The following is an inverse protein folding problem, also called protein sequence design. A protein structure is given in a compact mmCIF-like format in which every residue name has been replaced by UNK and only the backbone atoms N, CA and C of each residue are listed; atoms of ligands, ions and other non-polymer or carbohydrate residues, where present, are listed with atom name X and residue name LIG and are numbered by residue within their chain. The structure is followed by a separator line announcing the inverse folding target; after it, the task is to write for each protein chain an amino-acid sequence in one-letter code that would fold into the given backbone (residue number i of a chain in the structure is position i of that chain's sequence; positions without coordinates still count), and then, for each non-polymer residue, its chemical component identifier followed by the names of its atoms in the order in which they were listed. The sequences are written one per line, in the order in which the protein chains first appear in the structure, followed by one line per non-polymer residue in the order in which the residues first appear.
data_IF_827955178583
#
_entry.id   IF_827955178583
#
_cell.length_a   1.000
_cell.length_b   1.000
_cell.length_c   1.000
_cell.angle_alpha   90.00
_cell.angle_beta   90.00
_cell.angle_gamma   90.00
#
_symmetry.space_group_name_H-M   'P 1'
#
loop_
_entity.id
_entity.type
_entity.pdbx_description
1 polymer ?
#
# COMPACT_ATOMS: atom_id res chain seq x y z
N UNK A 1 3.83 0.13 26.18
CA UNK A 1 3.00 -0.72 26.15
C UNK A 1 3.92 -1.48 27.79
N UNK A 2 3.66 -2.69 27.77
CA UNK A 2 4.00 -3.74 29.25
C UNK A 2 5.33 -4.02 29.20
N UNK A 3 6.20 -3.56 29.77
CA UNK A 3 7.32 -3.49 30.76
C UNK A 3 7.92 -5.06 31.01
N UNK A 4 8.38 -6.11 30.58
CA UNK A 4 8.92 -6.67 31.49
C UNK A 4 10.54 -6.73 32.37
N UNK A 5 10.69 -7.09 33.42
CA UNK A 5 11.54 -6.81 34.36
C UNK A 5 12.17 -7.89 34.74
N UNK A 6 13.41 -8.39 35.15
CA UNK A 6 14.08 -9.85 35.75
C UNK A 6 14.22 -8.95 37.01
N UNK A 7 13.55 -9.78 38.10
CA UNK A 7 13.57 -10.30 39.42
C UNK A 7 13.78 -10.93 40.31
N UNK A 8 14.79 -10.22 41.14
CA UNK A 8 15.29 -11.64 42.16
C UNK A 8 13.89 -12.67 42.69
N UNK A 9 14.43 -13.82 43.67
CA UNK A 9 13.39 -14.45 44.22
C UNK A 9 12.63 -14.03 45.12
N UNK A 10 11.44 -13.36 45.48
CA UNK A 10 10.56 -12.70 46.34
C UNK A 10 11.10 -11.11 46.00
N UNK A 11 11.24 -10.58 45.02
CA UNK A 11 11.42 -9.18 44.38
C UNK A 11 10.24 -8.81 43.52
N UNK A 12 9.62 -8.33 43.98
CA UNK A 12 8.08 -7.39 43.23
C UNK A 12 8.57 -6.64 41.75
N UNK A 13 8.07 -6.75 40.70
CA UNK A 13 8.10 -5.86 39.25
C UNK A 13 7.44 -4.84 39.68
N UNK A 14 8.32 -3.69 38.97
CA UNK A 14 7.83 -2.33 38.72
C UNK A 14 6.43 -2.49 38.10
N UNK A 15 5.58 -1.97 38.25
CA UNK A 15 4.79 -1.45 37.47
C UNK A 15 4.41 -0.93 36.28
N UNK A 16 3.99 -1.31 35.07
CA UNK A 16 3.78 -1.24 33.97
C UNK A 16 2.49 -0.21 33.29
N UNK A 17 2.30 0.98 33.07
CA UNK A 17 0.86 1.36 32.76
C UNK A 17 0.49 1.29 31.30
N UNK A 18 -0.76 0.65 31.03
CA UNK A 18 -0.88 0.26 29.74
C UNK A 18 -1.50 1.51 29.00
N UNK A 19 -1.11 2.22 28.04
CA UNK A 19 -1.68 3.01 26.84
C UNK A 19 -2.33 2.46 25.84
N UNK A 20 -3.91 2.46 26.08
CA UNK A 20 -4.42 1.60 25.08
C UNK A 20 -4.70 2.97 24.65
N UNK A 21 -4.96 2.98 22.71
CA UNK A 21 -5.66 3.91 21.89
C UNK A 21 -6.97 3.31 21.12
N UNK A 22 -7.72 3.76 21.13
CA UNK A 22 -9.01 3.39 20.32
C UNK A 22 -8.52 3.80 18.85
N UNK A 23 -9.32 2.80 18.22
CA UNK A 23 -9.08 3.02 16.23
C UNK A 23 -10.43 2.94 15.89
N UNK A 24 -11.21 4.12 15.05
CA UNK A 24 -12.56 3.59 14.75
C UNK A 24 -12.25 3.98 13.44
N UNK A 25 -13.05 2.99 12.96
CA UNK A 25 -12.99 2.69 11.58
C UNK A 25 -14.59 3.03 11.16
N UNK A 26 -14.78 3.72 10.20
CA UNK A 26 -16.15 4.06 9.66
C UNK A 26 -16.71 3.81 8.33
N UNK A 27 -17.43 2.99 8.20
CA UNK A 27 -17.50 2.80 6.45
C UNK A 27 -18.12 3.27 5.06
N UNK A 28 -17.10 3.56 4.71
CA UNK A 28 -17.55 4.62 3.41
C UNK A 28 -18.21 4.10 2.33
N UNK A 29 -18.76 4.94 1.47
CA UNK A 29 -19.02 4.07 0.09
C UNK A 29 -18.52 4.79 -0.93
N UNK A 30 -18.11 4.19 -1.72
CA UNK A 30 -17.04 4.20 -2.86
C UNK A 30 -18.38 3.68 -4.23
N UNK A 31 -19.07 4.97 -4.97
CA UNK A 31 -19.90 4.78 -6.23
C UNK A 31 -19.06 4.58 -7.47
N UNK A 32 -19.22 4.26 -8.57
CA UNK A 32 -18.76 3.97 -10.07
C UNK A 32 -20.63 3.97 -10.75
N UNK A 33 -20.27 4.87 -12.05
CA UNK A 33 -22.03 5.67 -12.29
C UNK A 33 -21.51 5.05 -13.93
N UNK A 34 -22.43 4.11 -14.75
CA UNK A 34 -22.37 4.45 -16.08
C UNK A 34 -23.76 4.83 -17.01
N UNK A 35 -23.72 5.27 -18.24
CA UNK A 35 -24.88 5.29 -19.23
C UNK A 35 -24.88 4.67 -19.99
N UNK A 36 -25.79 4.09 -20.61
CA UNK A 36 -25.47 3.37 -21.66
C UNK A 36 -27.06 3.43 -22.76
N UNK A 37 -27.07 3.03 -23.79
CA UNK A 37 -28.02 3.51 -24.97
C UNK A 37 -29.45 2.39 -24.71
N UNK A 38 -30.45 2.50 -24.80
CA UNK A 38 -31.37 1.32 -24.75
C UNK A 38 -31.31 0.28 -25.86
N UNK A 39 -30.66 0.74 -26.87
CA UNK A 39 -30.63 0.15 -28.28
C UNK A 39 -29.35 -0.92 -27.89
N UNK A 40 -28.17 -0.18 -27.43
CA UNK A 40 -27.07 -1.35 -26.95
C UNK A 40 -27.47 -2.13 -26.00
N UNK A 41 -28.43 -1.97 -25.08
CA UNK A 41 -28.30 -2.67 -23.81
C UNK A 41 -29.50 -4.28 -24.62
N UNK A 42 -30.30 -3.64 -25.83
CA UNK A 42 -30.96 -4.70 -26.20
C UNK A 42 -29.96 -5.86 -26.85
N UNK A 43 -29.20 -5.21 -28.29
CA UNK A 43 -28.98 -5.87 -28.76
C UNK A 43 -27.47 -6.71 -28.29
N UNK A 44 -26.94 -6.79 -27.32
CA UNK A 44 -26.15 -6.78 -26.50
C UNK A 44 -26.23 -7.95 -25.40
N UNK A 45 -26.85 -9.06 -25.45
CA UNK A 45 -27.38 -9.79 -24.35
C UNK A 45 -26.36 -10.14 -23.64
N UNK A 46 -25.16 -10.16 -24.07
CA UNK A 46 -23.87 -10.39 -23.05
C UNK A 46 -23.16 -9.36 -22.43
N UNK A 47 -23.79 -8.14 -22.57
CA UNK A 47 -22.92 -6.81 -22.21
C UNK A 47 -23.20 -6.96 -20.74
N UNK A 48 -24.28 -7.39 -20.14
CA UNK A 48 -24.64 -7.25 -18.83
C UNK A 48 -23.26 -8.04 -17.99
N UNK A 49 -22.97 -8.87 -18.03
CA UNK A 49 -21.93 -9.67 -17.37
C UNK A 49 -20.80 -9.20 -17.17
N UNK A 50 -20.59 -8.31 -18.31
CA UNK A 50 -19.23 -7.51 -18.97
C UNK A 50 -19.18 -6.40 -18.32
N UNK A 51 -20.07 -5.68 -18.07
CA UNK A 51 -20.24 -4.69 -17.40
C UNK A 51 -19.98 -4.58 -15.74
N UNK A 52 -20.70 -5.74 -15.33
CA UNK A 52 -20.33 -6.38 -13.50
C UNK A 52 -18.83 -6.50 -13.60
N UNK A 53 -18.18 -7.17 -14.77
CA UNK A 53 -16.52 -6.98 -14.74
C UNK A 53 -16.05 -5.45 -14.40
N UNK A 54 -16.27 -5.22 -15.68
CA UNK A 54 -15.60 -3.50 -15.51
C UNK A 54 -16.23 -2.74 -14.28
N UNK A 55 -17.17 -3.20 -13.91
CA UNK A 55 -17.72 -1.70 -12.53
C UNK A 55 -16.67 -2.63 -11.47
N UNK A 56 -16.60 -4.03 -11.35
CA UNK A 56 -15.66 -4.96 -10.31
C UNK A 56 -14.59 -3.94 -10.36
N UNK A 57 -13.75 -4.07 -11.35
CA UNK A 57 -12.33 -3.99 -11.58
C UNK A 57 -11.98 -2.45 -11.26
N UNK A 58 -13.07 -1.41 -11.96
CA UNK A 58 -12.89 -0.56 -11.30
C UNK A 58 -13.12 0.33 -9.69
N UNK A 59 -13.97 -0.43 -9.29
CA UNK A 59 -14.02 -0.41 -7.72
C UNK A 59 -13.20 -0.81 -7.19
N UNK A 60 -12.26 -1.78 -7.52
CA UNK A 60 -11.39 -2.55 -6.87
C UNK A 60 -10.36 -1.58 -6.87
N UNK A 61 -9.54 -1.04 -8.45
CA UNK A 61 -8.69 -0.24 -8.52
C UNK A 61 -8.63 1.21 -7.36
N UNK A 62 -10.25 1.86 -7.33
CA UNK A 62 -10.46 3.21 -6.66
C UNK A 62 -10.18 2.55 -4.78
N UNK A 63 -10.74 1.59 -4.19
CA UNK A 63 -10.44 0.91 -2.77
C UNK A 63 -8.91 0.77 -2.64
N UNK A 64 -7.71 0.28 -3.84
CA UNK A 64 -6.80 0.16 -3.55
C UNK A 64 -5.58 1.36 -3.74
N UNK A 65 -6.57 1.95 -4.98
CA UNK A 65 -5.60 3.65 -4.65
C UNK A 65 -5.98 4.04 -2.68
N UNK A 66 -7.08 4.23 -2.88
CA UNK A 66 -7.46 4.88 -1.49
C UNK A 66 -6.54 4.10 -0.21
N UNK A 67 -6.45 2.95 -0.12
CA UNK A 67 -5.44 2.31 0.66
C UNK A 67 -3.78 2.56 0.47
N UNK A 68 -3.33 3.02 -0.74
CA UNK A 68 -2.34 3.38 -0.96
C UNK A 68 -1.98 4.66 -0.70
N UNK A 69 -2.87 5.95 -0.84
CA UNK A 69 -2.82 7.07 -0.44
C UNK A 69 -4.05 8.05 -0.50
N UNK A 70 -5.02 7.09 0.39
CA UNK A 70 -6.08 8.22 0.30
C UNK A 70 -5.71 9.04 2.00
N UNK A 71 -6.59 9.95 2.14
CA UNK A 71 -6.44 10.67 3.14
C UNK A 71 -7.11 10.71 4.26
N UNK A 72 -7.87 10.03 4.28
CA UNK A 72 -9.64 10.12 4.95
C UNK A 72 -10.26 10.97 4.85
N UNK A 73 -11.17 11.06 5.95
CA UNK A 73 -12.28 12.30 5.37
C UNK A 73 -12.96 11.85 4.56
N UNK A 74 -13.54 10.56 4.27
CA UNK A 74 -14.35 10.13 3.25
C UNK A 74 -14.09 8.74 2.68
N UNK A 75 -12.76 8.53 2.78
CA UNK A 75 -12.10 7.11 1.72
C UNK A 75 -11.16 6.57 3.25
N UNK A 76 -10.69 5.48 3.05
CA UNK A 76 -9.65 5.48 3.54
C UNK A 76 -8.30 5.77 4.21
N UNK A 77 -7.72 5.84 5.10
CA UNK A 77 -6.50 6.33 5.44
C UNK A 77 -5.56 5.26 4.94
N UNK A 78 -4.47 5.77 3.66
CA UNK A 78 -3.97 4.97 2.95
C UNK A 78 -2.44 4.94 3.49
N UNK A 79 -1.76 4.27 3.42
CA UNK A 79 -0.36 3.67 3.88
C UNK A 79 0.67 5.08 3.73
N UNK A 80 0.94 5.48 2.12
CA UNK A 80 1.51 6.82 2.16
C UNK A 80 1.18 7.91 3.05
N UNK A 81 0.31 8.27 3.05
CA UNK A 81 -0.37 9.36 4.19
C UNK A 81 -0.84 8.95 5.72
N UNK A 82 -0.63 7.47 6.12
CA UNK A 82 -0.66 7.14 7.43
C UNK A 82 0.48 7.70 8.20
N UNK A 83 0.17 8.23 9.46
CA UNK A 83 0.57 9.15 10.58
C UNK A 83 1.99 8.50 10.85
N UNK A 84 2.14 7.16 10.46
CA UNK A 84 3.25 6.22 10.99
C UNK A 84 4.22 5.54 9.88
N UNK A 85 3.71 6.31 8.73
CA UNK A 85 4.81 5.89 7.93
C UNK A 85 6.26 6.54 7.93
N UNK A 86 6.90 6.25 7.55
CA UNK A 86 8.25 6.42 7.58
C UNK A 86 9.36 6.91 6.30
N UNK A 87 9.42 7.93 6.04
CA UNK A 87 9.76 8.13 4.94
C UNK A 87 11.34 8.25 5.22
N UNK A 88 12.02 7.47 3.94
CA UNK A 88 13.33 6.95 3.78
C UNK A 88 14.31 8.20 2.79
N UNK A 89 15.19 9.54 3.66
CA UNK A 89 15.56 10.31 2.71
C UNK A 89 16.48 9.83 1.57
N UNK A 90 16.18 10.33 0.74
CA UNK A 90 17.56 10.30 -0.42
C UNK A 90 18.63 10.45 0.12
N UNK A 91 19.77 9.92 -0.84
CA UNK A 91 21.20 9.91 -0.13
C UNK A 91 21.49 10.87 -0.99
N UNK A 92 22.92 11.52 -0.04
CA UNK A 92 24.05 12.88 -1.21
C UNK A 92 24.17 12.47 -2.09
N UNK A 93 23.69 13.21 -2.71
CA UNK A 93 24.55 13.65 -4.74
C UNK A 93 23.71 12.41 -5.50
N UNK A 94 22.45 11.71 -4.65
CA UNK A 94 21.59 10.94 -5.93
C UNK A 94 20.62 11.54 -6.83
N UNK A 95 20.90 11.11 -8.21
CA UNK A 95 19.88 11.68 -9.22
C UNK A 95 18.97 11.82 -9.23
N UNK A 96 18.70 12.99 -10.08
CA UNK A 96 17.02 12.67 -9.84
C UNK A 96 16.54 11.35 -10.38
N UNK A 97 15.06 10.90 -10.06
CA UNK A 97 14.37 10.01 -10.70
C UNK A 97 15.10 8.26 -11.08
N UNK A 98 15.96 8.40 -9.41
CA UNK A 98 17.21 7.08 -9.66
C UNK A 98 16.90 6.48 -8.62
N UNK A 99 16.76 5.04 -8.46
CA UNK A 99 16.69 4.40 -6.87
C UNK A 99 18.34 3.50 -6.90
N UNK A 100 18.73 3.58 -5.47
CA UNK A 100 20.19 3.21 -5.73
C UNK A 100 19.70 1.87 -4.37
N UNK A 101 21.22 1.27 -4.28
CA UNK A 101 20.93 -0.05 -3.02
C UNK A 101 20.50 0.32 -1.70
N UNK A 102 21.30 1.35 -1.50
CA UNK A 102 21.50 2.14 -0.22
C UNK A 102 20.36 2.78 0.20
N UNK A 103 19.25 2.86 -0.86
CA UNK A 103 18.20 3.85 -0.39
C UNK A 103 17.15 2.19 -0.03
N UNK A 104 17.37 1.41 -0.46
CA UNK A 104 16.68 -0.18 0.06
C UNK A 104 16.69 -0.76 1.01
N UNK A 105 18.06 -0.56 1.09
CA UNK A 105 19.23 -0.85 2.65
C UNK A 105 18.15 0.02 3.95
N UNK A 106 18.21 0.89 3.54
CA UNK A 106 17.89 1.57 4.81
C UNK A 106 16.36 1.48 4.69
N UNK A 107 15.30 2.09 3.79
CA UNK A 107 14.36 1.32 4.37
C UNK A 107 13.87 -0.11 4.66
N UNK A 108 14.26 -0.98 4.36
CA UNK A 108 14.46 -2.06 5.22
C UNK A 108 14.80 -2.40 6.81
N UNK A 109 16.10 -1.64 6.81
CA UNK A 109 16.65 -0.89 8.10
C UNK A 109 15.54 -0.65 9.23
N UNK A 110 14.78 0.26 8.65
CA UNK A 110 13.27 0.88 9.21
C UNK A 110 12.32 0.17 9.18
N UNK A 111 12.20 -0.94 8.89
CA UNK A 111 11.29 -2.08 9.20
C UNK A 111 10.99 -2.88 10.54
N UNK A 112 10.15 -2.95 11.39
CA UNK A 112 10.87 -3.80 12.38
C UNK A 112 10.73 -5.34 12.27
N UNK A 113 11.55 -5.47 13.15
CA UNK A 113 12.53 -7.62 12.82
C UNK A 113 10.67 -8.52 12.74
N UNK A 114 9.97 -8.09 13.47
CA UNK A 114 8.50 -8.96 13.59
C UNK A 114 7.77 -8.60 11.95
N UNK A 115 7.45 -8.01 11.52
CA UNK A 115 7.25 -7.34 10.37
C UNK A 115 7.85 -7.74 9.12
N UNK A 116 9.24 -7.86 9.14
CA UNK A 116 10.39 -7.87 7.95
C UNK A 116 9.99 -9.66 7.03
N UNK A 117 9.36 -10.53 8.30
CA UNK A 117 8.42 -11.86 7.46
C UNK A 117 7.47 -12.15 6.49
N UNK A 118 6.66 -10.89 6.57
CA UNK A 118 5.59 -10.79 5.93
C UNK A 118 5.42 -9.36 5.12
N UNK A 119 6.77 -8.74 5.12
CA UNK A 119 6.77 -7.27 4.23
C UNK A 119 6.56 -7.75 2.80
N UNK A 120 6.06 -7.30 1.86
CA UNK A 120 5.85 -6.97 0.73
C UNK A 120 6.43 -5.63 0.18
N UNK A 121 7.03 -5.58 -1.05
CA UNK A 121 7.68 -4.38 -1.93
C UNK A 121 6.73 -4.19 -2.89
N UNK A 122 5.92 -2.84 -2.49
CA UNK A 122 5.12 -2.30 -3.85
C UNK A 122 6.07 -1.27 -4.90
N UNK A 123 6.04 -1.20 -5.81
CA UNK A 123 6.86 -0.20 -6.87
C UNK A 123 5.87 -0.09 -7.87
N UNK A 124 5.83 1.34 -8.43
CA UNK A 124 4.96 1.53 -10.10
C UNK A 124 6.41 1.03 -10.78
N UNK A 125 5.19 0.65 -12.08
CA UNK A 125 5.92 -0.21 -13.36
C UNK A 125 6.99 0.66 -13.66
N UNK A 126 6.91 2.10 -14.19
CA UNK A 126 7.88 3.16 -14.02
C UNK A 126 9.48 2.57 -13.49
N UNK A 127 9.62 1.98 -12.37
CA UNK A 127 10.38 1.74 -11.47
C UNK A 127 11.21 0.50 -11.88
N UNK A 128 10.65 -0.11 -12.60
CA UNK A 128 11.25 -1.84 -12.42
C UNK A 128 12.55 -1.47 -13.50
N UNK A 129 12.71 -0.54 -14.35
CA UNK A 129 14.34 -0.77 -15.33
C UNK A 129 15.13 -0.43 -14.50
N UNK A 130 14.75 0.51 -12.98
CA UNK A 130 15.43 0.94 -12.32
C UNK A 130 16.36 -0.27 -11.14
N UNK A 131 15.10 -0.44 -10.63
CA UNK A 131 15.17 -2.08 -9.81
C UNK A 131 16.43 -2.94 -10.78
N UNK A 132 16.28 -3.30 -12.10
CA UNK A 132 17.01 -4.36 -12.46
C UNK A 132 18.01 -3.95 -13.28
N UNK A 133 18.56 -3.01 -13.17
CA UNK A 133 19.47 -2.20 -13.14
C UNK A 133 20.49 -1.71 -11.55
N UNK A 134 19.80 -2.33 -10.80
CA UNK A 134 20.64 -2.18 -9.67
C UNK A 134 21.59 -3.34 -9.11
N UNK A 135 22.78 -2.86 -8.85
CA UNK A 135 24.14 -3.72 -8.64
C UNK A 135 24.74 -3.34 -7.38
N UNK A 136 25.11 -4.32 -6.58
CA UNK A 136 25.79 -4.22 -5.70
C UNK A 136 27.81 -3.61 -6.03
N UNK A 137 27.62 -2.77 -5.05
CA UNK A 137 29.28 -2.06 -6.01
C UNK A 137 30.44 -3.34 -5.32
N UNK A 138 30.76 -4.32 -6.57
CA UNK A 138 32.07 -4.84 -6.34
C UNK A 138 32.80 -4.01 -5.76
N UNK A 139 34.00 -4.52 -5.07
CA UNK A 139 35.19 -4.48 -4.33
C UNK A 139 36.30 -4.74 -5.85
N UNK A 140 37.33 -4.91 -5.81
CA UNK A 140 37.99 -4.69 -6.79
C UNK A 140 38.26 -5.80 -8.13
N UNK A 141 37.08 -6.76 -7.37
CA UNK A 141 36.84 -8.09 -8.27
C UNK A 141 36.07 -7.95 -9.71
N UNK A 142 35.73 -6.80 -10.16
CA UNK A 142 35.00 -6.53 -11.37
C UNK A 142 33.92 -6.88 -11.94
N UNK A 143 33.24 -8.15 -10.47
CA UNK A 143 32.25 -8.64 -10.88
C UNK A 143 30.67 -8.24 -10.04
N UNK A 144 30.00 -7.48 -10.70
CA UNK A 144 28.78 -6.95 -9.95
C UNK A 144 27.60 -7.66 -9.56
N UNK A 145 27.65 -8.45 -8.72
CA UNK A 145 25.97 -8.98 -8.17
C UNK A 145 24.69 -8.59 -8.09
N UNK A 146 23.98 -8.80 -8.61
CA UNK A 146 22.86 -7.69 -8.72
C UNK A 146 22.18 -7.61 -7.40
N UNK A 147 21.73 -6.84 -6.98
CA UNK A 147 20.82 -6.24 -5.72
C UNK A 147 19.59 -7.00 -5.42
N UNK A 148 18.84 -6.94 -6.75
CA UNK A 148 17.34 -7.74 -7.13
C UNK A 148 17.33 -9.37 -7.55
N UNK A 149 16.78 -10.33 -7.17
CA UNK A 149 16.55 -11.43 -7.53
C UNK A 149 15.13 -11.95 -8.38
N UNK A 150 15.25 -12.66 -8.82
CA UNK A 150 14.03 -13.51 -9.30
C UNK A 150 13.22 -14.66 -9.22
N UNK A 151 12.27 -14.93 -8.62
CA UNK A 151 11.58 -16.35 -8.30
C UNK A 151 11.42 -16.87 -9.21
N UNK A 152 11.49 -18.78 -9.26
CA UNK A 152 11.08 -19.21 -10.15
C UNK A 152 10.52 -18.94 -11.23
N UNK A 153 9.53 -18.09 -10.38
CA UNK A 153 7.77 -17.99 -11.38
C UNK A 153 7.99 -16.48 -11.95
N UNK A 154 9.37 -15.87 -11.78
CA UNK A 154 9.21 -14.70 -12.50
C UNK A 154 9.24 -13.23 -11.62
N UNK A 155 8.97 -13.49 -10.28
CA UNK A 155 8.51 -12.63 -9.51
C UNK A 155 9.75 -11.82 -8.93
N UNK A 156 9.78 -10.79 -9.06
CA UNK A 156 10.99 -9.53 -8.26
C UNK A 156 10.66 -9.42 -6.73
N UNK A 157 12.28 -9.94 -6.46
CA UNK A 157 12.64 -10.13 -5.10
C UNK A 157 13.83 -9.18 -4.61
N UNK A 158 13.39 -8.17 -3.56
CA UNK A 158 14.30 -7.52 -2.78
C UNK A 158 14.54 -8.03 -1.43
N UNK A 159 16.16 -8.30 -1.33
CA UNK A 159 15.84 -9.21 0.23
C UNK A 159 15.21 -10.39 0.61
N UNK A 160 14.91 -11.25 0.02
CA UNK A 160 14.61 -12.67 -0.20
C UNK A 160 12.50 -12.01 -0.42
N UNK A 161 11.85 -10.83 -0.09
CA UNK A 161 10.68 -10.47 -0.12
C UNK A 161 9.80 -10.24 -1.69
N UNK A 162 9.29 -10.22 -2.00
CA UNK A 162 8.39 -10.23 -3.40
C UNK A 162 8.12 -8.45 -3.62
N UNK A 163 8.40 -7.89 -4.63
CA UNK A 163 8.26 -6.75 -5.20
C UNK A 163 6.81 -6.98 -5.93
N UNK A 164 5.95 -6.37 -5.71
CA UNK A 164 4.65 -6.47 -6.67
C UNK A 164 4.56 -4.86 -7.67
N UNK A 165 4.12 -4.70 -8.73
CA UNK A 165 4.01 -3.83 -9.47
C UNK A 165 2.44 -2.85 -9.28
N UNK A 166 2.52 -2.29 -9.33
CA UNK A 166 1.15 -1.53 -8.78
C UNK A 166 0.84 -0.13 -9.75
N UNK A 167 -0.24 0.22 -10.25
CA UNK A 167 -0.68 1.38 -11.42
C UNK A 167 -0.57 2.86 -10.41
N UNK A 168 -1.47 2.67 -9.05
CA UNK A 168 -1.61 3.68 -8.55
C UNK A 168 -0.64 4.05 -7.69
N UNK A 169 0.75 3.51 -7.79
CA UNK A 169 2.40 4.33 -6.73
C UNK A 169 2.43 5.22 -7.44
N UNK A 170 2.82 6.41 -7.48
CA UNK A 170 3.90 7.43 -7.31
C UNK A 170 4.75 7.12 -8.86
N UNK A 171 4.50 8.08 -9.61
CA UNK A 171 5.99 7.69 -10.54
C UNK A 171 7.06 8.00 -10.19
N UNK A 172 8.49 7.37 -10.71
CA UNK A 172 9.75 7.16 -10.21
C UNK A 172 9.97 8.42 -9.98
N UNK A 173 11.07 8.72 -9.23
CA UNK A 173 11.31 10.34 -8.22
C UNK A 173 10.60 10.91 -7.54
N UNK A 174 9.33 10.30 -7.42
CA UNK A 174 7.95 11.25 -6.25
C UNK A 174 8.01 10.60 -5.34
N UNK A 175 7.84 10.59 -3.96
CA UNK A 175 7.22 10.07 -2.71
C UNK A 175 6.47 9.13 -2.96
N UNK A 176 6.39 8.11 -2.33
CA UNK A 176 5.98 6.93 -2.85
C UNK A 176 5.66 5.99 -3.85
N UNK A 177 6.91 6.17 -5.00
CA UNK A 177 6.92 5.05 -5.90
C UNK A 177 7.50 3.96 -5.86
N UNK A 178 8.35 3.80 -4.67
CA UNK A 178 8.70 2.43 -4.27
C UNK A 178 8.15 2.69 -2.62
N UNK A 179 7.75 1.66 -1.88
CA UNK A 179 7.18 1.13 -0.53
C UNK A 179 7.11 -0.08 -0.06
N UNK A 180 7.88 -0.53 1.01
CA UNK A 180 8.02 -1.32 1.75
C UNK A 180 6.83 -1.54 2.75
N UNK A 181 5.89 -2.37 2.62
CA UNK A 181 4.50 -2.49 3.60
C UNK A 181 4.30 -3.99 4.68
N UNK A 182 4.20 -3.86 5.79
CA UNK A 182 3.69 -5.28 6.16
C UNK A 182 1.98 -5.09 6.16
N UNK A 183 1.33 -5.64 4.87
CA UNK A 183 -0.29 -5.62 4.91
C UNK A 183 -0.90 -5.93 6.23
N UNK A 184 -0.38 -7.08 7.08
CA UNK A 184 -1.13 -7.59 8.04
C UNK A 184 -0.98 -6.09 9.46
N UNK A 185 -0.79 -5.53 9.39
CA UNK A 185 -0.47 -3.78 9.92
C UNK A 185 -1.21 -2.74 9.42
N UNK A 186 -2.52 -3.60 8.49
CA UNK A 186 -3.82 -2.52 8.19
C UNK A 186 -4.85 -3.15 8.38
N UNK A 187 -5.81 -2.58 8.74
CA UNK A 187 -7.32 -3.05 9.18
C UNK A 187 -8.35 -2.61 8.42
N UNK A 188 -8.66 -3.28 7.36
CA UNK A 188 -9.84 -2.94 6.76
C UNK A 188 -11.06 -3.73 7.05
N UNK A 189 -12.45 -2.70 7.49
CA UNK A 189 -13.96 -3.07 7.34
C UNK A 189 -14.10 -3.33 5.99
N UNK A 190 -15.37 -4.19 5.66
CA UNK A 190 -16.07 -4.13 5.05
C UNK A 190 -17.39 -4.53 4.92
N UNK A 191 -18.76 -4.12 4.36
CA UNK A 191 -19.90 -4.75 4.69
C UNK A 191 -20.58 -5.39 3.36
N UNK A 192 -20.67 -6.44 3.12
CA UNK A 192 -21.38 -6.46 2.13
C UNK A 192 -20.03 -7.49 0.80
N UNK A 193 -20.53 -7.21 -0.15
CA UNK A 193 -20.14 -6.94 -1.72
C UNK A 193 -20.55 -6.14 -2.73
N UNK A 194 -19.50 -5.71 -3.65
CA UNK A 194 -20.15 -4.71 -4.60
C UNK A 194 -22.10 -5.32 -4.77
N UNK A 195 -22.30 -3.92 -4.65
CA UNK A 195 -23.89 -3.63 -4.83
C UNK A 195 -24.04 -3.22 -6.45
N UNK A 196 -25.05 -4.06 -7.39
CA UNK A 196 -25.22 -3.64 -9.00
C UNK A 196 -27.11 -3.12 -8.73
N UNK A 197 -26.87 -1.82 -9.50
CA UNK A 197 -28.51 -1.41 -9.39
C UNK A 197 -28.70 -0.44 -10.85
N UNK A 198 -29.62 -1.07 -11.47
CA UNK A 198 -30.07 -0.38 -12.40
C UNK A 198 -31.24 0.41 -12.85
N UNK A 199 -31.25 1.81 -13.57
CA UNK A 199 -32.39 2.68 -13.67
C UNK A 199 -32.81 3.01 -15.29
N UNK A 200 -34.03 3.46 -15.35
CA UNK A 200 -34.27 3.62 -16.78
C UNK A 200 -34.69 5.15 -16.98
N UNK A 201 -34.91 5.72 -15.56
CA UNK A 201 -35.71 6.99 -15.36
C UNK A 201 -34.59 8.45 -15.25
N UNK A 202 -33.82 8.06 -14.81
CA UNK A 202 -32.77 9.04 -14.74
C UNK A 202 -31.90 10.10 -15.95
N UNK A 203 -31.88 8.91 -17.07
CA UNK A 203 -31.84 10.10 -18.25
C UNK A 203 -32.57 9.37 -19.41
N UNK A 204 -34.05 9.27 -18.80
CA UNK A 204 -35.16 8.91 -19.61
C UNK A 204 -35.11 9.50 -21.58
N UNK A 205 -35.22 10.99 -21.49
CA UNK A 205 -35.72 11.90 -22.48
C UNK A 205 -34.13 11.76 -23.52
N UNK A 206 -33.01 11.01 -23.03
CA UNK A 206 -32.02 10.83 -23.56
C UNK A 206 -31.99 8.88 -24.48
N UNK A 207 -33.06 8.25 -23.55
CA UNK A 207 -32.97 6.77 -24.23
C UNK A 207 -31.98 6.27 -23.67
N UNK A 208 -31.33 6.34 -22.43
CA UNK A 208 -30.37 5.46 -21.89
C UNK A 208 -30.36 5.31 -20.49
N UNK A 209 -30.54 4.23 -20.29
CA UNK A 209 -29.85 3.12 -19.34
C UNK A 209 -28.75 3.86 -18.20
N UNK A 210 -29.14 3.89 -16.86
CA UNK A 210 -28.04 4.14 -15.63
C UNK A 210 -27.62 2.81 -14.98
N UNK A 211 -26.39 2.57 -14.90
CA UNK A 211 -25.73 1.45 -14.22
C UNK A 211 -25.06 2.04 -13.18
N UNK A 212 -25.42 1.92 -11.74
CA UNK A 212 -24.35 1.47 -11.35
C UNK A 212 -23.73 0.71 -10.17
N UNK A 213 -22.84 0.95 -9.43
CA UNK A 213 -22.27 -0.20 -8.89
C UNK A 213 -21.68 0.58 -7.41
N UNK A 214 -21.87 0.11 -5.78
CA UNK A 214 -21.78 0.33 -5.03
C UNK A 214 -21.22 -0.51 -4.24
N UNK A 215 -20.04 -0.25 -3.21
CA UNK A 215 -19.11 -0.78 -2.40
C UNK A 215 -18.80 0.01 -1.58
N UNK A 216 -18.72 -0.80 -0.09
CA UNK A 216 -18.79 0.33 1.21
C UNK A 216 -17.49 -0.86 2.01
N UNK A 217 -16.33 -0.02 2.32
CA UNK A 217 -15.38 -0.26 2.99
C UNK A 217 -14.91 0.96 3.81
N UNK A 218 -13.81 0.87 4.37
CA UNK A 218 -13.13 1.81 5.57
C UNK A 218 -11.29 1.00 5.77
N UNK A 219 -10.78 2.13 6.06
CA UNK A 219 -9.41 1.46 5.91
C UNK A 219 -8.28 2.59 6.77
N UNK A 220 -7.50 1.77 8.02
CA UNK A 220 -6.85 2.48 8.64
C UNK A 220 -5.15 1.47 8.91
N UNK A 221 -4.37 2.37 9.26
CA UNK A 221 -3.21 1.82 9.87
C UNK A 221 -3.32 1.37 11.32
N UNK A 222 -3.09 0.29 12.09
CA UNK A 222 -3.06 -0.30 13.14
C UNK A 222 -2.29 0.52 13.87
N UNK A 223 -1.70 1.04 13.23
CA UNK A 223 -0.10 2.04 14.64
C UNK A 223 -0.98 3.35 14.38
N UNK A 224 -0.38 4.16 15.68
CA UNK A 224 -0.94 5.67 14.77
C UNK A 224 0.26 6.41 14.73
N UNK A 225 1.32 6.06 15.26
CA UNK A 225 2.66 6.33 15.15
C UNK A 225 4.18 5.45 15.18
N UNK A 226 5.45 5.91 14.65
CA UNK A 226 6.26 5.53 13.95
C UNK A 226 6.85 4.46 15.48
N UNK A 227 7.37 3.53 15.06
CA UNK A 227 7.85 3.34 16.62
C UNK A 227 9.27 3.33 17.29
N UNK A 228 9.40 3.98 18.44
CA UNK A 228 10.79 4.48 18.99
C UNK A 228 11.52 2.88 19.14
N UNK A 229 12.52 2.51 18.51
CA UNK A 229 13.39 1.16 18.97
C UNK A 229 14.02 0.81 20.08
N UNK A 230 14.02 0.02 20.78
CA UNK A 230 14.27 0.52 22.27
C UNK A 230 16.22 0.74 22.43
N UNK A 231 16.58 0.05 21.39
CA UNK A 231 18.23 0.78 21.42
C UNK A 231 18.50 1.40 19.75
N UNK A 232 18.83 2.33 19.56
CA UNK A 232 18.70 3.01 18.34
C UNK A 232 18.09 4.57 18.18
N UNK A 233 18.67 5.63 17.56
CA UNK A 233 17.66 6.77 17.59
C UNK A 233 16.41 6.39 15.90
N UNK A 234 16.70 5.48 14.96
CA UNK A 234 16.30 5.38 13.73
C UNK A 234 14.64 4.97 14.21
N UNK A 235 13.49 5.67 13.97
CA UNK A 235 12.24 5.53 14.48
C UNK A 235 11.72 4.15 12.93
N UNK A 236 11.03 3.11 13.95
CA UNK A 236 10.11 2.36 12.69
C UNK A 236 9.03 2.17 12.70
N UNK A 237 8.69 1.67 11.35
CA UNK A 237 7.33 1.37 11.08
C UNK A 237 6.81 0.01 9.83
N UNK A 238 5.99 -0.62 9.97
CA UNK A 238 5.14 -0.97 9.26
C UNK A 238 5.14 -0.78 7.80
N UNK A 239 5.11 0.71 7.80
CA UNK A 239 4.79 1.39 6.42
C UNK A 239 6.00 2.24 6.24
N UNK A 240 7.09 2.07 4.98
CA UNK A 240 8.41 2.70 5.02
C UNK A 240 8.19 3.22 3.13
N UNK A 241 8.39 4.18 3.03
CA UNK A 241 8.67 4.91 1.89
C UNK A 241 9.79 5.99 1.72
N UNK A 242 10.05 5.82 0.24
CA UNK A 242 11.17 6.79 0.33
C UNK A 242 11.02 8.05 -0.16
N UNK A 243 11.77 8.56 0.40
CA UNK A 243 11.48 10.66 -0.11
C UNK A 243 11.61 11.01 -1.38
N UNK A 244 11.10 12.19 -2.28
CA UNK A 244 11.33 12.43 -3.43
C UNK A 244 12.73 13.32 -3.61
N UNK A 245 12.55 12.22 -4.52
CA UNK A 245 14.09 12.40 -5.74
C UNK A 245 14.25 13.36 -6.61
N UNK A 246 13.32 14.57 -6.99
CA UNK A 246 13.82 15.54 -7.67
C UNK A 246 14.08 16.89 -7.49
#
# INVERSE_FOLDING_TARGET
GVQGFWVDQGGAPDPSTFKLERLELRLRKVAALGYMTDELVADAAALGGELEVLFNEELTFQVEDAIWEGKGGGQPVGWSNASCAVTVSKETNQGAATIVPANLSKMWARMPARSKKRAIWFYNVDVEPNLDALTLPAGTAGLQPRFVDYSAEGVLRIKGRPCLPVEYASTIGTKGDIMLVDPFMYRLIKKGGVQHASSIHVRFTQGEQTFRATYRCDGAPAMKSAITPFKGSDTLSAFVQLETRG
#
